data_IF_087771385706
#
_entry.id   IF_087771385706
#
_cell.length_a   1.000
_cell.length_b   1.000
_cell.length_c   1.000
_cell.angle_alpha   90.00
_cell.angle_beta   90.00
_cell.angle_gamma   90.00
#
_symmetry.space_group_name_H-M   'P 1'
#
loop_
_entity.id
_entity.type
_entity.pdbx_description
1 polymer ?
#
# COMPACT_ATOMS: atom_id res chain seq x y z
N UNK A 1 -35.53 -21.14 24.37
CA UNK A 1 -35.06 -19.73 24.56
C UNK A 1 -34.73 -19.24 23.51
N UNK A 2 -34.80 -18.44 22.46
CA UNK A 2 -34.24 -17.33 21.43
C UNK A 2 -33.12 -17.05 22.21
N UNK A 3 -31.67 -17.48 21.47
CA UNK A 3 -30.54 -16.46 22.04
C UNK A 3 -30.67 -15.11 21.30
N UNK A 4 -30.86 -13.81 22.21
CA UNK A 4 -30.68 -13.03 21.63
C UNK A 4 -29.71 -12.31 21.22
N UNK A 5 -29.53 -12.01 19.84
CA UNK A 5 -28.80 -11.67 18.33
C UNK A 5 -27.79 -10.73 19.01
N UNK A 6 -26.95 -10.86 19.27
CA UNK A 6 -25.72 -9.48 19.40
C UNK A 6 -25.57 -8.77 18.30
N UNK A 7 -25.05 -7.18 18.78
CA UNK A 7 -25.22 -6.30 17.74
C UNK A 7 -23.47 -6.30 17.20
N UNK A 8 -23.53 -5.74 16.73
CA UNK A 8 -21.93 -5.12 16.35
C UNK A 8 -20.90 -4.54 17.57
N UNK A 9 -21.93 -3.26 17.97
CA UNK A 9 -21.58 -2.91 18.89
C UNK A 9 -21.13 -3.40 20.65
N UNK A 10 -22.56 -4.60 20.71
CA UNK A 10 -22.17 -5.34 21.32
C UNK A 10 -21.08 -6.26 21.47
N UNK A 11 -20.20 -6.54 20.50
CA UNK A 11 -19.22 -7.43 20.21
C UNK A 11 -17.71 -6.31 20.16
N UNK A 12 -17.93 -5.44 19.85
CA UNK A 12 -17.00 -4.78 19.86
C UNK A 12 -16.98 -4.07 21.32
N UNK A 13 -17.68 -3.87 21.91
CA UNK A 13 -17.52 -4.16 23.60
C UNK A 13 -17.13 -5.09 23.98
N UNK A 14 -16.92 -5.83 23.67
CA UNK A 14 -16.51 -7.34 24.12
C UNK A 14 -15.27 -7.51 24.01
N UNK A 15 -14.76 -7.01 22.54
CA UNK A 15 -13.41 -7.13 22.14
C UNK A 15 -12.35 -6.56 22.79
N UNK A 16 -12.69 -4.97 23.00
CA UNK A 16 -12.39 -3.66 23.35
C UNK A 16 -11.46 -3.23 22.30
N UNK A 17 -12.24 -3.46 20.87
CA UNK A 17 -11.75 -3.20 19.49
C UNK A 17 -12.65 -2.15 19.41
N UNK A 18 -12.78 -1.20 18.47
CA UNK A 18 -13.37 0.27 17.88
C UNK A 18 -14.41 -0.96 16.78
N UNK A 19 -15.74 0.05 16.96
CA UNK A 19 -16.51 -0.67 16.05
C UNK A 19 -16.42 -0.96 14.61
N UNK A 20 -15.64 -0.14 13.73
CA UNK A 20 -15.05 -0.13 12.58
C UNK A 20 -14.09 -1.60 12.47
N UNK A 21 -13.15 -1.61 13.61
CA UNK A 21 -12.50 -2.85 12.92
C UNK A 21 -13.22 -4.21 13.33
N UNK A 22 -14.21 -4.26 14.25
CA UNK A 22 -14.87 -5.40 14.42
C UNK A 22 -15.73 -5.53 12.82
N UNK A 23 -16.30 -4.55 12.16
CA UNK A 23 -17.55 -4.28 10.95
C UNK A 23 -16.08 -5.01 10.05
N UNK A 24 -15.13 -4.64 9.75
CA UNK A 24 -14.00 -5.20 9.17
C UNK A 24 -13.63 -6.36 8.71
N UNK A 25 -13.60 -7.03 10.17
CA UNK A 25 -13.25 -8.53 10.36
C UNK A 25 -14.33 -8.93 9.65
N UNK A 26 -15.30 -8.70 10.10
CA UNK A 26 -16.84 -9.41 10.28
C UNK A 26 -17.30 -9.38 8.44
N UNK A 27 -16.43 -8.41 7.48
CA UNK A 27 -16.54 -8.12 6.33
C UNK A 27 -16.15 -9.72 5.43
N UNK A 28 -14.16 -9.97 6.15
CA UNK A 28 -13.89 -11.06 6.04
C UNK A 28 -14.06 -11.73 6.02
N UNK A 29 -15.08 -12.05 6.85
CA UNK A 29 -15.68 -13.47 7.69
C UNK A 29 -16.99 -13.75 6.73
N UNK A 30 -17.22 -12.77 5.60
CA UNK A 30 -18.61 -12.99 4.63
C UNK A 30 -19.66 -12.58 5.24
N UNK A 31 -20.33 -11.85 6.71
CA UNK A 31 -20.94 -10.58 6.92
C UNK A 31 -20.88 -9.76 6.05
N UNK A 32 -21.48 -9.22 4.86
CA UNK A 32 -21.76 -8.39 3.80
C UNK A 32 -22.83 -7.74 4.07
N UNK A 33 -23.98 -7.98 4.76
CA UNK A 33 -25.04 -7.36 5.22
C UNK A 33 -25.03 -6.32 6.25
N UNK A 34 -24.10 -6.39 7.07
CA UNK A 34 -23.61 -6.05 8.51
C UNK A 34 -22.59 -4.44 8.07
N UNK A 35 -23.74 -3.41 7.87
CA UNK A 35 -23.38 -2.06 8.04
C UNK A 35 -23.07 -1.32 8.65
N UNK A 36 -23.74 -1.06 9.97
CA UNK A 36 -23.74 -0.36 11.01
C UNK A 36 -23.15 -0.93 12.27
N UNK A 37 -22.76 -0.27 13.23
CA UNK A 37 -22.49 -0.58 15.13
C UNK A 37 -24.23 -1.39 15.30
N UNK A 38 -24.71 -0.76 15.39
CA UNK A 38 -26.25 -1.08 15.69
C UNK A 38 -27.16 -2.52 15.33
N UNK A 39 -26.53 -2.55 14.02
CA UNK A 39 -26.95 -4.07 13.17
C UNK A 39 -26.54 -5.47 13.77
N UNK A 40 -27.80 -6.09 13.70
CA UNK A 40 -27.86 -7.58 14.61
C UNK A 40 -26.89 -9.07 13.39
N UNK A 41 -26.31 -9.60 14.30
CA UNK A 41 -25.65 -10.56 13.71
C UNK A 41 -26.67 -12.28 13.56
N UNK A 42 -26.84 -12.48 12.83
CA UNK A 42 -27.41 -13.51 12.55
C UNK A 42 -26.57 -14.80 13.19
N UNK A 43 -25.03 -14.83 12.73
CA UNK A 43 -24.57 -15.75 13.07
C UNK A 43 -23.30 -15.71 14.09
N UNK A 44 -24.01 -15.37 15.98
CA UNK A 44 -22.96 -14.74 16.77
C UNK A 44 -21.89 -15.51 17.25
N UNK A 45 -21.36 -16.93 16.95
CA UNK A 45 -20.57 -17.60 17.06
C UNK A 45 -19.52 -17.56 15.89
N UNK A 46 -19.81 -17.18 14.55
CA UNK A 46 -19.24 -17.33 13.51
C UNK A 46 -18.30 -15.99 13.63
N UNK A 47 -19.07 -15.35 13.80
CA UNK A 47 -19.11 -13.41 14.11
C UNK A 47 -17.47 -13.35 15.43
N UNK A 48 -17.86 -14.30 16.09
CA UNK A 48 -16.75 -14.16 17.30
C UNK A 48 -15.33 -14.60 17.14
N UNK A 49 -15.61 -15.93 16.07
CA UNK A 49 -14.22 -16.37 15.62
C UNK A 49 -13.52 -15.65 14.51
N UNK A 50 -13.98 -14.80 13.71
CA UNK A 50 -14.09 -13.90 12.63
C UNK A 50 -12.93 -12.55 13.69
N UNK A 51 -13.32 -13.04 14.92
CA UNK A 51 -12.69 -11.67 15.57
C UNK A 51 -11.63 -11.99 16.38
N UNK A 52 -10.99 -13.78 16.28
CA UNK A 52 -10.13 -13.93 16.98
C UNK A 52 -10.77 -14.36 18.66
N UNK A 53 -12.41 -14.24 19.02
CA UNK A 53 -12.92 -14.50 20.29
C UNK A 53 -12.77 -16.08 20.39
N UNK A 54 -12.42 -16.59 21.34
CA UNK A 54 -12.89 -18.12 21.81
C UNK A 54 -14.67 -18.59 21.91
N UNK A 55 -15.14 -19.24 22.01
CA UNK A 55 -16.30 -19.74 22.02
C UNK A 55 -16.38 -19.75 23.13
N UNK A 56 -18.29 -20.19 24.14
CA UNK A 56 -18.15 -20.82 25.16
C UNK A 56 -17.83 -22.04 25.13
N UNK A 57 -17.39 -22.70 24.16
CA UNK A 57 -17.43 -24.26 23.97
C UNK A 57 -15.78 -24.35 23.96
N UNK A 58 -14.97 -23.75 22.90
CA UNK A 58 -13.94 -23.32 23.13
C UNK A 58 -13.25 -23.17 24.74
N UNK A 59 -13.61 -22.06 25.50
CA UNK A 59 -13.11 -21.75 26.70
C UNK A 59 -13.09 -22.82 27.66
N UNK A 60 -14.44 -23.89 27.74
CA UNK A 60 -14.26 -25.03 28.30
C UNK A 60 -13.32 -26.08 28.73
N UNK A 61 -12.47 -25.81 27.25
CA UNK A 61 -11.51 -26.83 27.13
C UNK A 61 -10.20 -26.40 27.45
N UNK A 62 -9.47 -27.22 28.68
CA UNK A 62 -8.08 -27.29 28.95
C UNK A 62 -7.22 -26.91 27.62
N UNK A 63 -6.94 -27.39 26.09
CA UNK A 63 -6.21 -27.08 25.44
C UNK A 63 -6.64 -25.63 24.74
N UNK A 64 -7.39 -25.33 25.08
CA UNK A 64 -7.43 -23.45 24.68
C UNK A 64 -6.47 -22.86 25.72
N UNK A 65 -7.38 -22.86 27.34
CA UNK A 65 -6.07 -22.43 27.85
C UNK A 65 -4.62 -22.35 28.48
N UNK A 66 -4.03 -23.47 27.79
CA UNK A 66 -2.58 -24.33 27.58
C UNK A 66 -2.39 -23.08 26.60
N UNK A 67 -2.74 -23.10 25.69
CA UNK A 67 -2.13 -22.33 24.04
C UNK A 67 -2.74 -20.74 24.69
N UNK A 68 -3.55 -20.22 25.42
CA UNK A 68 -3.54 -18.88 26.10
C UNK A 68 -2.76 -18.60 27.05
N UNK A 69 -2.00 -19.55 27.70
CA UNK A 69 -1.03 -19.14 28.73
C UNK A 69 0.60 -19.71 27.92
N UNK A 70 1.02 -20.29 26.68
CA UNK A 70 1.79 -20.65 26.59
C UNK A 70 2.46 -21.91 27.66
N UNK A 71 1.55 -22.58 28.02
CA UNK A 71 1.58 -23.68 29.23
C UNK A 71 1.86 -24.94 28.30
N UNK A 72 3.07 -26.08 28.59
CA UNK A 72 2.56 -27.42 28.60
C UNK A 72 1.66 -27.59 29.48
N UNK A 73 0.79 -29.42 29.51
CA UNK A 73 0.56 -30.23 30.40
C UNK A 73 0.38 -30.10 31.79
N UNK A 74 2.06 -30.72 31.98
CA UNK A 74 2.31 -30.56 33.18
C UNK A 74 2.10 -29.28 34.01
N UNK A 75 2.74 -28.32 33.22
CA UNK A 75 2.85 -26.84 33.93
C UNK A 75 1.53 -26.39 34.12
N UNK A 76 0.10 -26.30 33.12
CA UNK A 76 -0.77 -25.65 33.24
C UNK A 76 -1.38 -26.82 34.69
N UNK A 77 -1.46 -27.78 34.40
CA UNK A 77 -1.47 -28.59 35.70
C UNK A 77 -0.81 -28.32 36.88
N UNK A 78 0.08 -27.70 36.83
CA UNK A 78 0.43 -26.90 37.88
C UNK A 78 -0.48 -26.00 38.39
N UNK A 79 -0.59 -24.89 37.73
CA UNK A 79 -1.10 -23.74 37.67
C UNK A 79 -2.15 -23.68 38.24
N UNK A 80 -3.19 -24.69 37.55
CA UNK A 80 -4.66 -25.32 38.08
C UNK A 80 -4.81 -25.59 39.54
N UNK A 81 -3.67 -25.97 40.26
CA UNK A 81 -3.13 -26.30 41.85
C UNK A 81 -3.23 -24.84 41.99
N UNK A 82 -2.04 -24.31 41.62
CA UNK A 82 -2.23 -23.25 42.22
C UNK A 82 -3.03 -22.57 42.42
N UNK A 83 -3.89 -22.20 41.36
CA UNK A 83 -5.25 -21.99 41.47
C UNK A 83 -6.62 -22.29 42.13
N UNK A 84 -5.80 -23.17 42.38
CA UNK A 84 -6.85 -24.08 43.57
C UNK A 84 -8.32 -24.78 42.96
N UNK A 85 -8.02 -25.19 41.46
CA UNK A 85 -9.01 -25.66 40.74
C UNK A 85 -9.10 -27.05 40.44
N UNK A 86 -10.25 -27.70 41.10
CA UNK A 86 -10.10 -29.61 41.13
C UNK A 86 -10.01 -29.97 39.48
N UNK A 87 -9.74 -30.60 39.40
CA UNK A 87 -9.85 -31.21 37.86
C UNK A 87 -8.88 -32.69 38.31
N UNK A 88 -9.51 -33.57 37.11
CA UNK A 88 -9.12 -34.71 36.91
C UNK A 88 -8.11 -34.79 36.27
N UNK A 89 -7.22 -36.06 36.20
CA UNK A 89 -5.18 -36.20 35.54
C UNK A 89 -5.79 -36.20 34.19
N UNK A 90 -6.69 -36.84 33.54
CA UNK A 90 -7.28 -36.49 32.23
C UNK A 90 -8.19 -35.98 31.54
N UNK A 91 -9.32 -35.26 32.03
CA UNK A 91 -9.81 -34.22 32.07
C UNK A 91 -9.61 -33.17 30.69
N UNK A 92 -10.24 -33.32 29.89
CA UNK A 92 -9.93 -32.61 28.36
C UNK A 92 -11.11 -31.18 28.28
N UNK A 93 -11.72 -30.88 29.92
CA UNK A 93 -12.93 -29.91 30.14
C UNK A 93 -12.60 -29.68 31.43
N UNK A 94 -12.69 -27.73 31.66
CA UNK A 94 -12.69 -27.39 32.14
C UNK A 94 -13.68 -27.23 33.22
N UNK A 95 -13.87 -27.34 34.57
CA UNK A 95 -15.30 -26.90 35.34
C UNK A 95 -15.92 -25.25 35.11
N UNK A 96 -17.03 -24.70 35.46
CA UNK A 96 -17.13 -23.61 35.07
C UNK A 96 -16.47 -22.36 35.35
N UNK A 97 -16.26 -22.70 37.24
CA UNK A 97 -15.49 -21.38 38.08
C UNK A 97 -14.15 -21.38 37.87
N UNK A 98 -13.73 -22.66 37.34
CA UNK A 98 -12.13 -22.38 36.99
C UNK A 98 -12.04 -21.28 35.88
N UNK A 99 -12.73 -21.03 34.65
CA UNK A 99 -12.69 -20.22 33.84
C UNK A 99 -12.64 -18.94 34.21
N UNK A 100 -13.04 -18.31 35.44
CA UNK A 100 -13.17 -17.17 36.13
C UNK A 100 -12.11 -16.87 36.56
N UNK A 101 -11.15 -17.81 37.54
CA UNK A 101 -10.11 -17.73 38.32
C UNK A 101 -8.52 -17.93 36.61
N UNK A 102 -9.05 -18.42 35.98
CA UNK A 102 -8.00 -18.80 34.81
C UNK A 102 -8.62 -16.93 34.02
N UNK A 103 -9.24 -16.53 33.27
CA UNK A 103 -9.08 -14.78 33.04
C UNK A 103 -8.70 -13.49 34.34
N UNK A 104 -8.65 -14.46 35.38
CA UNK A 104 -8.24 -13.79 36.27
C UNK A 104 -6.49 -13.76 36.63
N UNK A 105 -6.13 -14.44 36.33
CA UNK A 105 -4.94 -15.16 36.51
C UNK A 105 -4.70 -14.20 34.74
N UNK A 106 -4.58 -14.48 33.94
CA UNK A 106 -4.23 -14.75 32.68
C UNK A 106 -4.47 -12.97 32.71
N UNK A 107 -5.20 -12.42 33.04
CA UNK A 107 -5.30 -10.19 33.22
C UNK A 107 -4.30 -10.25 34.24
N UNK A 108 -3.86 -10.65 35.11
CA UNK A 108 -2.48 -10.66 36.20
C UNK A 108 -1.45 -10.91 35.52
N UNK A 109 -1.36 -11.88 34.35
CA UNK A 109 0.07 -11.40 33.61
C UNK A 109 -0.26 -10.87 32.33
N UNK A 110 -0.92 -10.03 32.40
CA UNK A 110 -1.37 -8.87 30.96
C UNK A 110 -1.58 -10.22 30.20
N UNK A 111 -1.82 -11.12 30.09
CA UNK A 111 -2.59 -11.79 28.56
C UNK A 111 -4.51 -11.56 28.92
N UNK A 112 -4.97 -11.19 27.48
CA UNK A 112 -5.96 -10.84 26.95
C UNK A 112 -6.73 -12.46 27.27
N UNK A 113 -7.48 -13.15 27.96
CA UNK A 113 -8.18 -14.21 28.03
C UNK A 113 -9.46 -14.92 26.73
N UNK A 114 -9.63 -13.70 26.06
CA UNK A 114 -10.87 -13.85 25.84
C UNK A 114 -10.20 -14.01 23.76
N UNK A 115 -9.00 -13.23 23.68
CA UNK A 115 -8.63 -13.43 21.90
C UNK A 115 -7.30 -14.25 22.14
N UNK A 116 -6.50 -14.72 23.30
CA UNK A 116 -5.06 -15.76 23.74
C UNK A 116 -4.33 -14.36 23.10
N UNK A 117 -4.30 -13.26 22.85
CA UNK A 117 -3.31 -12.35 22.40
C UNK A 117 -2.37 -11.86 24.04
N UNK A 118 -1.39 -11.32 23.85
CA UNK A 118 -0.64 -10.78 25.47
C UNK A 118 -1.38 -9.65 24.81
N UNK A 119 -0.91 -8.87 25.99
CA UNK A 119 -1.65 -7.13 25.67
C UNK A 119 -0.12 -6.72 25.00
N UNK A 120 0.26 -5.65 24.22
CA UNK A 120 1.44 -5.70 23.32
C UNK A 120 2.53 -5.23 24.47
N UNK A 121 3.32 -6.10 24.62
CA UNK A 121 4.61 -5.97 25.36
C UNK A 121 5.45 -6.09 24.35
N UNK A 122 6.63 -5.25 24.27
CA UNK A 122 7.23 -4.64 23.55
C UNK A 122 8.03 -6.02 22.96
N UNK A 123 7.73 -6.29 21.89
CA UNK A 123 8.43 -7.89 21.60
C UNK A 123 9.53 -7.53 21.34
N UNK A 124 10.72 -8.19 21.80
CA UNK A 124 12.12 -8.63 21.89
C UNK A 124 12.76 -8.99 20.57
N UNK A 125 13.61 -8.03 20.00
CA UNK A 125 13.83 -8.29 18.36
C UNK A 125 14.77 -9.61 18.07
N UNK A 126 14.52 -10.45 17.75
CA UNK A 126 15.33 -11.42 17.39
C UNK A 126 15.07 -11.34 16.11
N UNK A 127 14.01 -12.24 15.66
CA UNK A 127 13.74 -12.43 14.05
C UNK A 127 13.68 -11.26 13.00
N UNK A 128 13.08 -10.31 13.96
CA UNK A 128 13.06 -8.88 13.35
C UNK A 128 14.13 -7.92 12.59
N UNK A 129 15.48 -8.65 13.28
CA UNK A 129 16.78 -7.70 13.20
C UNK A 129 17.47 -8.49 11.78
N UNK A 130 16.91 -9.53 11.31
CA UNK A 130 17.40 -10.17 9.78
C UNK A 130 16.27 -9.78 9.13
N UNK A 131 15.11 -9.25 9.00
CA UNK A 131 14.14 -8.82 8.11
C UNK A 131 14.78 -7.50 7.74
N UNK A 132 14.67 -6.74 9.10
CA UNK A 132 15.02 -5.56 9.22
C UNK A 132 16.30 -5.07 8.34
N UNK A 133 17.47 -5.87 8.55
CA UNK A 133 18.79 -6.06 7.97
C UNK A 133 18.80 -6.13 6.22
N UNK A 134 17.74 -7.33 5.97
CA UNK A 134 17.68 -7.93 4.95
C UNK A 134 16.94 -6.53 4.05
N UNK A 135 16.04 -5.17 4.43
CA UNK A 135 15.06 -4.34 3.62
C UNK A 135 16.57 -3.50 3.64
N UNK A 136 17.31 -3.30 4.42
CA UNK A 136 18.54 -2.42 3.82
C UNK A 136 19.97 -3.03 2.68
N UNK A 137 19.23 -4.47 2.46
CA UNK A 137 20.30 -4.55 1.16
C UNK A 137 19.79 -4.44 -0.36
N UNK A 138 18.43 -4.19 -0.12
CA UNK A 138 17.26 -4.63 -0.82
C UNK A 138 17.04 -2.92 -2.09
N UNK A 139 17.66 -2.94 -3.21
CA UNK A 139 17.32 -1.52 -3.68
C UNK A 139 18.23 -0.58 -3.97
N UNK A 140 17.49 0.30 -4.41
CA UNK A 140 18.65 2.11 -4.59
C UNK A 140 18.24 2.80 -3.08
N UNK A 141 19.36 3.09 -2.63
CA UNK A 141 19.49 4.25 -1.21
C UNK A 141 19.84 5.43 -1.77
N UNK A 142 19.14 6.93 -1.30
CA UNK A 142 19.05 7.95 -2.02
C UNK A 142 18.11 8.74 -1.01
N UNK A 143 18.61 10.22 -1.40
CA UNK A 143 17.32 11.15 -1.08
C UNK A 143 16.02 10.88 -1.34
N UNK A 144 15.12 10.23 -0.57
CA UNK A 144 13.72 9.98 -0.92
C UNK A 144 12.70 11.32 -1.17
N UNK A 145 12.12 11.71 -2.03
CA UNK A 145 10.72 12.00 -2.17
C UNK A 145 9.58 11.44 -1.63
N UNK A 146 8.67 11.37 -0.22
CA UNK A 146 7.73 11.04 0.23
C UNK A 146 6.50 11.38 -0.87
N UNK A 147 5.53 10.85 -0.95
CA UNK A 147 4.10 11.26 -1.32
C UNK A 147 3.62 12.08 -0.14
N UNK A 148 3.11 12.79 0.19
CA UNK A 148 2.02 13.11 1.30
C UNK A 148 1.14 12.93 1.40
N UNK A 149 -0.22 12.89 2.38
CA UNK A 149 -1.47 12.45 2.34
C UNK A 149 -2.22 13.24 1.06
N UNK A 150 -2.38 14.62 1.24
CA UNK A 150 -2.90 15.34 -0.18
C UNK A 150 -2.35 14.95 -1.34
N UNK A 151 -1.24 14.47 -1.75
CA UNK A 151 -0.29 13.93 -2.99
C UNK A 151 -1.64 12.72 -2.99
N UNK A 152 -1.53 11.35 -1.86
CA UNK A 152 -2.50 10.58 -2.30
C UNK A 152 -3.69 10.23 -2.34
N UNK A 153 -4.16 11.56 -1.50
CA UNK A 153 -5.71 11.71 -1.93
C UNK A 153 -6.02 12.57 -2.85
N UNK A 154 -5.30 13.07 -3.77
CA UNK A 154 -5.83 13.66 -5.01
C UNK A 154 -5.30 12.64 -6.30
N UNK A 155 -4.40 11.81 -5.89
CA UNK A 155 -4.32 10.39 -6.84
C UNK A 155 -5.67 9.86 -6.68
N UNK A 156 -6.29 9.69 -5.48
CA UNK A 156 -7.42 8.95 -5.32
C UNK A 156 -8.74 9.62 -6.27
N UNK A 157 -9.01 11.16 -5.59
CA UNK A 157 -10.11 11.45 -6.55
C UNK A 157 -9.81 11.64 -7.97
N UNK A 158 -9.04 11.73 -8.44
CA UNK A 158 -8.53 11.87 -9.98
C UNK A 158 -8.85 10.43 -10.81
N UNK A 159 -8.84 9.50 -9.51
CA UNK A 159 -9.60 7.73 -10.12
C UNK A 159 -10.51 8.19 -9.80
N UNK A 160 -11.20 8.12 -8.92
CA UNK A 160 -12.83 8.62 -9.13
C UNK A 160 -13.68 9.27 -9.83
N UNK A 161 -12.78 10.25 -10.24
CA UNK A 161 -13.45 11.24 -11.37
C UNK A 161 -13.04 10.36 -13.07
N UNK A 162 -12.22 9.63 -13.37
CA UNK A 162 -11.98 8.94 -14.05
C UNK A 162 -12.95 7.61 -14.01
N UNK A 163 -12.84 7.26 -13.28
CA UNK A 163 -13.73 5.60 -13.17
C UNK A 163 -15.38 6.08 -12.96
N UNK A 164 -15.80 7.51 -13.08
CA UNK A 164 -17.03 7.76 -12.37
C UNK A 164 -18.48 7.26 -13.48
N UNK A 165 -17.56 6.98 -14.87
CA UNK A 165 -18.62 7.00 -15.67
C UNK A 165 -17.90 5.52 -16.94
N UNK A 166 -17.70 4.82 -15.37
CA UNK A 166 -17.26 3.23 -16.06
C UNK A 166 -18.35 2.47 -15.62
N UNK A 167 -18.24 0.82 -16.02
CA UNK A 167 -19.06 0.19 -15.50
C UNK A 167 -18.91 -0.41 -14.29
N UNK A 168 -17.55 0.38 -13.25
CA UNK A 168 -16.95 -0.18 -12.11
C UNK A 168 -16.22 1.15 -11.41
N UNK A 169 -16.91 1.64 -11.53
CA UNK A 169 -17.07 3.35 -10.43
C UNK A 169 -16.11 2.70 -9.24
N UNK A 170 -15.59 4.09 -8.69
CA UNK A 170 -15.17 3.98 -7.15
C UNK A 170 -16.52 4.41 -6.37
N UNK A 171 -17.48 3.05 -5.76
CA UNK A 171 -18.23 3.97 -5.11
C UNK A 171 -18.18 3.14 -3.49
N UNK A 172 -18.60 3.66 -2.62
CA UNK A 172 -18.94 4.67 -2.16
C UNK A 172 -17.44 5.81 -1.77
N UNK A 173 -17.63 6.87 -3.10
CA UNK A 173 -16.00 7.55 -2.78
C UNK A 173 -15.78 8.31 -1.35
N UNK A 174 -14.61 8.29 -0.96
CA UNK A 174 -13.95 9.14 0.14
C UNK A 174 -13.05 8.51 0.86
N UNK A 175 -12.11 8.89 1.38
CA UNK A 175 -11.49 8.92 2.63
C UNK A 175 -12.02 8.01 4.00
N UNK A 176 -11.85 6.47 4.48
CA UNK A 176 -12.70 6.32 5.43
C UNK A 176 -12.51 6.70 6.39
N UNK A 177 -11.15 6.90 6.64
CA UNK A 177 -10.64 7.76 8.34
C UNK A 177 -9.25 8.53 7.75
N UNK A 178 -9.08 9.62 8.40
CA UNK A 178 -7.93 10.21 8.08
C UNK A 178 -6.49 9.39 9.03
N UNK A 179 -6.87 9.43 10.08
CA UNK A 179 -5.56 8.34 10.62
C UNK A 179 -4.97 7.34 10.01
N UNK A 180 -6.24 6.32 9.20
CA UNK A 180 -5.92 5.37 8.09
C UNK A 180 -4.64 6.01 6.90
N UNK A 181 -5.52 6.62 6.27
CA UNK A 181 -4.53 7.07 5.48
C UNK A 181 -3.14 7.83 5.46
N UNK A 182 -3.12 8.50 7.00
CA UNK A 182 -1.81 9.06 7.58
C UNK A 182 -0.90 7.78 7.61
N UNK A 183 -1.61 7.10 8.58
CA UNK A 183 -0.42 5.61 9.06
C UNK A 183 -0.15 4.95 8.05
N UNK A 184 -0.98 5.23 6.63
CA UNK A 184 -0.30 3.90 4.95
C UNK A 184 0.70 5.09 4.51
N UNK A 185 0.81 6.50 4.65
CA UNK A 185 1.41 7.18 3.67
C UNK A 185 3.14 7.12 4.94
N UNK A 186 2.58 7.28 5.96
CA UNK A 186 3.82 7.36 6.85
C UNK A 186 4.93 6.35 6.98
N UNK A 187 4.09 4.96 7.17
CA UNK A 187 4.98 3.93 6.60
C UNK A 187 5.86 3.61 6.58
N UNK A 188 6.35 4.02 5.24
CA UNK A 188 7.58 4.40 4.52
C UNK A 188 8.92 5.35 5.36
N UNK A 189 7.98 6.02 6.11
CA UNK A 189 8.89 6.65 7.32
C UNK A 189 9.56 6.22 8.30
N UNK A 190 8.96 4.97 8.40
CA UNK A 190 9.23 3.98 9.93
C UNK A 190 10.80 3.75 10.26
N UNK A 191 11.24 4.21 11.41
CA UNK A 191 12.94 4.21 11.61
C UNK A 191 12.88 3.65 13.34
N UNK A 192 14.04 2.97 13.40
CA UNK A 192 14.32 3.07 14.92
C UNK A 192 15.77 3.32 14.97
N UNK A 193 15.97 3.84 16.51
CA UNK A 193 17.19 4.06 16.99
C UNK A 193 17.98 4.96 16.08
N UNK A 194 17.33 5.73 14.99
CA UNK A 194 17.63 6.70 13.81
C UNK A 194 17.79 6.17 12.93
N UNK A 195 17.86 4.98 12.74
CA UNK A 195 17.88 4.00 11.24
C UNK A 195 16.48 4.22 10.88
N UNK A 196 16.66 4.34 9.54
CA UNK A 196 15.56 3.79 8.27
C UNK A 196 15.11 2.47 8.65
N UNK A 197 13.74 2.24 8.51
CA UNK A 197 13.33 0.39 8.11
C UNK A 197 13.39 0.30 6.96
N UNK A 198 12.94 1.94 6.32
CA UNK A 198 13.36 1.11 4.63
C UNK A 198 13.83 2.13 3.80
N UNK A 199 15.45 1.78 3.90
CA UNK A 199 16.16 2.76 3.52
C UNK A 199 16.22 3.66 1.81
N UNK A 200 15.53 2.52 1.19
CA UNK A 200 15.53 2.39 -0.57
C UNK A 200 14.31 2.80 -1.14
N UNK A 201 14.64 3.23 -2.66
CA UNK A 201 13.26 3.79 -2.84
C UNK A 201 12.39 2.49 -3.63
N UNK A 202 12.89 1.05 -3.49
CA UNK A 202 11.98 0.11 -3.96
C UNK A 202 11.48 -0.48 -2.38
N UNK A 203 12.35 -0.80 -1.21
CA UNK A 203 11.40 -0.76 0.04
C UNK A 203 10.44 -0.03 0.80
N UNK A 204 10.95 1.66 0.27
CA UNK A 204 9.84 2.64 0.42
C UNK A 204 8.94 2.30 -0.03
N UNK A 205 8.93 2.03 -1.28
CA UNK A 205 7.79 2.26 -2.64
C UNK A 205 6.62 0.51 -2.17
N UNK A 206 7.17 -0.63 -1.56
CA UNK A 206 6.94 -1.47 -0.87
C UNK A 206 6.25 -1.56 -0.11
N UNK A 207 6.49 -1.02 0.75
CA UNK A 207 5.88 -0.39 2.27
C UNK A 207 4.72 0.37 2.15
N UNK A 208 4.70 1.71 1.00
CA UNK A 208 3.24 2.21 0.46
C UNK A 208 2.89 1.45 -0.03
N UNK A 209 2.96 0.38 -0.67
CA UNK A 209 2.12 -0.48 -2.10
C UNK A 209 1.53 -1.14 -1.00
N UNK A 210 2.27 -1.81 0.26
CA UNK A 210 1.48 -2.45 1.13
C UNK A 210 0.91 -1.67 2.24
N UNK A 211 0.83 -0.80 2.78
CA UNK A 211 -0.01 -0.33 3.44
C UNK A 211 -1.71 0.57 3.05
N UNK A 212 -1.29 0.73 1.60
CA UNK A 212 -2.63 1.49 1.27
C UNK A 212 -3.18 0.04 0.59
N UNK A 213 -2.85 -1.03 0.34
CA UNK A 213 -3.57 -2.14 0.56
C UNK A 213 -4.13 -3.01 1.50
N UNK A 214 -3.73 -2.71 3.09
CA UNK A 214 -3.94 -3.31 3.44
C UNK A 214 -4.36 -2.64 5.05
N UNK A 215 -4.20 -1.40 5.37
CA UNK A 215 -4.94 -0.53 5.95
C UNK A 215 -6.38 0.07 5.86
N UNK A 216 -6.36 -0.28 4.38
CA UNK A 216 -7.46 0.18 3.57
C UNK A 216 -8.25 1.95 3.21
N UNK A 217 -7.19 2.70 3.85
CA UNK A 217 -7.80 4.25 3.87
C UNK A 217 -8.87 5.45 3.36
N UNK A 218 -9.24 4.33 2.69
CA UNK A 218 -10.61 4.54 1.66
C UNK A 218 -11.67 3.82 1.21
N UNK A 219 -12.91 3.85 1.23
CA UNK A 219 -13.98 3.12 1.33
C UNK A 219 -14.16 1.79 0.18
N UNK A 220 -13.50 2.58 -0.77
CA UNK A 220 -13.40 1.64 -2.00
C UNK A 220 -12.07 2.23 -3.22
N UNK A 221 -11.43 1.40 -3.69
CA UNK A 221 -10.26 1.77 -5.06
C UNK A 221 -9.19 1.36 -3.88
N UNK A 222 -8.97 0.85 -2.91
CA UNK A 222 -7.68 0.92 -2.21
C UNK A 222 -6.40 0.34 -3.12
N UNK A 223 -6.75 -0.73 -3.99
CA UNK A 223 -5.67 -1.64 -4.76
C UNK A 223 -5.65 -0.23 -5.51
N UNK A 224 -6.80 0.04 -6.54
CA UNK A 224 -6.16 1.06 -7.71
C UNK A 224 -5.68 1.97 -6.87
N UNK A 225 -5.88 3.05 -5.81
CA UNK A 225 -5.06 3.55 -5.65
C UNK A 225 -3.31 3.52 -4.99
N UNK A 226 -3.59 2.58 -4.52
CA UNK A 226 -1.97 1.96 -4.50
C UNK A 226 -0.81 1.58 -5.36
N UNK A 227 -1.54 1.18 -6.17
CA UNK A 227 -1.03 1.21 -7.66
C UNK A 227 -0.34 2.34 -8.31
N UNK A 228 -1.26 3.43 -8.39
CA UNK A 228 -1.14 4.59 -8.98
C UNK A 228 -0.31 5.36 -7.99
N UNK A 229 -0.04 5.34 -7.08
CA UNK A 229 0.66 6.16 -5.27
C UNK A 229 2.20 5.46 -5.94
N UNK A 230 2.28 4.33 -6.14
CA UNK A 230 3.58 3.60 -6.25
C UNK A 230 4.02 3.89 -7.54
N UNK A 231 3.31 3.55 -8.49
CA UNK A 231 3.78 4.23 -9.76
C UNK A 231 4.48 5.79 -9.83
N UNK A 232 3.62 6.20 -9.29
CA UNK A 232 4.38 8.09 -9.29
C UNK A 232 5.30 8.61 -7.92
N UNK A 233 5.17 7.94 -7.13
CA UNK A 233 6.21 7.38 -6.08
C UNK A 233 8.39 7.25 -6.85
N UNK A 234 7.77 6.22 -7.81
CA UNK A 234 8.63 5.69 -8.20
C UNK A 234 8.92 6.50 -9.17
N UNK A 235 8.73 6.90 -9.82
CA UNK A 235 8.83 8.51 -11.15
C UNK A 235 9.62 9.58 -10.18
N UNK A 236 9.30 10.10 -9.34
CA UNK A 236 9.50 11.27 -8.64
C UNK A 236 10.87 11.08 -7.62
N UNK A 237 11.03 9.73 -7.50
CA UNK A 237 12.39 9.02 -7.08
C UNK A 237 13.45 8.35 -8.58
N UNK A 238 12.69 9.18 -9.46
CA UNK A 238 13.88 8.60 -10.29
C UNK A 238 13.93 7.13 -11.15
N UNK A 239 12.71 6.69 -10.89
CA UNK A 239 12.64 5.30 -11.45
C UNK A 239 11.64 4.91 -12.54
N UNK A 240 11.70 4.19 -13.14
CA UNK A 240 11.08 4.02 -14.54
C UNK A 240 10.45 2.41 -14.02
N UNK A 241 9.23 2.02 -14.53
CA UNK A 241 8.16 0.78 -14.08
C UNK A 241 8.72 0.08 -15.58
N UNK A 242 9.22 -1.36 -15.45
CA UNK A 242 9.48 -1.68 -16.96
C UNK A 242 8.67 -3.11 -16.87
N UNK A 243 7.65 -3.61 -16.35
CA UNK A 243 6.54 -4.20 -15.75
C UNK A 243 5.41 -3.79 -17.15
N UNK A 244 4.72 -5.20 -16.99
CA UNK A 244 3.57 -4.62 -18.24
C UNK A 244 2.28 -4.62 -17.33
N UNK A 245 1.13 -4.67 -17.55
CA UNK A 245 -0.42 -4.68 -17.13
C UNK A 245 -0.84 -5.56 -16.42
N UNK A 246 -0.29 -7.20 -17.00
CA UNK A 246 -0.54 -8.11 -16.30
C UNK A 246 0.28 -8.34 -15.13
N UNK A 247 1.22 -8.30 -15.29
CA UNK A 247 2.45 -8.39 -14.07
C UNK A 247 2.14 -7.15 -13.08
N UNK A 248 1.75 -5.76 -13.53
CA UNK A 248 1.20 -5.19 -12.37
C UNK A 248 0.04 -5.66 -11.74
N UNK A 249 -0.93 -6.04 -12.36
CA UNK A 249 -2.36 -6.57 -11.91
C UNK A 249 -2.14 -7.79 -10.93
N UNK A 250 -0.94 -8.86 -11.13
CA UNK A 250 -0.58 -9.93 -10.78
C UNK A 250 -0.12 -9.67 -9.38
N UNK A 251 0.84 -9.10 -9.47
CA UNK A 251 2.05 -7.73 -7.94
C UNK A 251 0.70 -7.88 -7.14
N UNK A 252 0.03 -6.77 -7.42
CA UNK A 252 -1.37 -6.03 -6.77
C UNK A 252 -2.60 -7.03 -5.99
N UNK A 253 -2.56 -8.24 -6.83
CA UNK A 253 -3.62 -8.83 -6.49
C UNK A 253 -2.44 -10.18 -5.44
N UNK A 254 -1.40 -10.37 -5.72
CA UNK A 254 -1.43 -11.16 -4.62
C UNK A 254 -0.77 -10.65 -3.61
N UNK A 255 -0.32 -9.41 -3.35
CA UNK A 255 -0.06 -8.69 -2.15
C UNK A 255 -1.66 -8.38 -1.58
N UNK A 256 -2.45 -8.18 -2.57
CA UNK A 256 -4.07 -7.82 -1.51
C UNK A 256 -4.59 -8.95 -0.68
N UNK A 257 -4.17 -10.40 -1.38
CA UNK A 257 -4.34 -11.50 -1.14
C UNK A 257 -3.57 -12.39 -0.06
N UNK A 258 -2.15 -12.07 0.57
CA UNK A 258 -1.71 -12.08 0.94
C UNK A 258 -0.94 -13.62 0.45
N UNK A 259 -0.56 -13.80 -0.86
CA UNK A 259 -0.19 -14.95 -1.40
C UNK A 259 1.42 -14.65 -2.44
N UNK A 260 2.34 -12.99 -1.55
CA UNK A 260 3.34 -12.78 -2.49
C UNK A 260 4.17 -13.73 -1.01
N UNK A 261 4.12 -13.88 0.38
CA UNK A 261 4.88 -14.57 0.66
C UNK A 261 3.77 -15.83 1.62
N UNK A 262 4.61 -16.54 2.06
CA UNK A 262 3.77 -17.53 2.85
C UNK A 262 2.96 -17.02 4.24
N UNK A 263 1.72 -17.54 4.68
CA UNK A 263 1.07 -16.28 5.41
C UNK A 263 1.14 -17.04 6.96
N UNK A 264 1.64 -18.34 7.27
CA UNK A 264 1.49 -18.99 7.98
C UNK A 264 3.11 -18.50 9.08
N UNK A 265 4.13 -17.62 8.37
CA UNK A 265 5.18 -17.20 8.58
C UNK A 265 4.93 -16.15 9.86
N UNK A 266 5.70 -15.96 11.08
CA UNK A 266 6.00 -14.53 11.38
C UNK A 266 6.44 -13.33 10.72
N UNK A 267 5.83 -12.42 11.12
CA UNK A 267 6.53 -11.06 10.71
C UNK A 267 5.82 -10.98 9.05
N UNK A 268 4.42 -11.30 8.59
CA UNK A 268 4.07 -11.34 7.17
C UNK A 268 3.97 -9.90 6.56
N UNK A 269 3.65 -8.91 6.93
CA UNK A 269 3.75 -7.77 6.55
C UNK A 269 5.41 -7.11 6.03
N UNK A 270 6.13 -7.83 6.66
CA UNK A 270 7.46 -7.36 7.03
C UNK A 270 8.17 -8.29 5.58
N UNK A 271 8.20 -9.16 5.54
CA UNK A 271 7.94 -10.22 4.31
C UNK A 271 7.58 -10.19 3.22
N UNK A 272 6.10 -9.31 3.03
CA UNK A 272 5.21 -9.37 1.94
C UNK A 272 6.26 -7.85 1.45
N UNK A 273 6.87 -7.01 2.56
CA UNK A 273 7.19 -5.72 2.13
C UNK A 273 8.35 -6.39 1.17
N UNK A 274 9.75 -7.12 1.72
CA UNK A 274 10.72 -7.86 1.37
C UNK A 274 10.22 -8.53 -0.12
N UNK A 275 9.56 -9.20 -0.59
CA UNK A 275 9.04 -9.73 -1.91
C UNK A 275 8.52 -8.89 -2.45
N UNK A 276 7.45 -7.64 -2.11
CA UNK A 276 7.04 -6.28 -3.41
C UNK A 276 8.68 -5.39 -3.97
N UNK A 277 9.34 -5.56 -2.88
CA UNK A 277 11.00 -4.93 -2.90
C UNK A 277 11.56 -5.30 -4.03
N UNK A 278 11.87 -6.82 -3.39
CA UNK A 278 13.03 -7.66 -4.62
C UNK A 278 12.33 -7.46 -5.90
N UNK A 279 11.07 -7.81 -6.46
CA UNK A 279 10.32 -7.79 -7.11
C UNK A 279 10.12 -6.75 -7.93
N UNK A 280 10.39 -4.81 -7.12
CA UNK A 280 10.30 -3.98 -7.58
C UNK A 280 12.00 -3.95 -8.27
N UNK A 281 12.88 -4.24 -7.32
CA UNK A 281 14.14 -4.30 -8.18
C UNK A 281 14.26 -4.82 -9.48
N UNK A 282 13.87 -6.19 -9.50
CA UNK A 282 14.16 -6.76 -10.66
C UNK A 282 12.71 -6.27 -12.13
N UNK A 283 12.04 -5.28 -11.81
CA UNK A 283 10.93 -4.80 -12.59
C UNK A 283 11.14 -3.27 -12.68
N UNK A 284 12.01 -2.54 -12.30
CA UNK A 284 11.79 -1.13 -12.00
C UNK A 284 13.74 -0.87 -12.59
N UNK A 285 13.91 0.21 -13.38
CA UNK A 285 15.05 0.58 -13.59
C UNK A 285 15.42 2.26 -13.11
N UNK A 286 16.37 2.52 -12.61
CA UNK A 286 16.70 3.84 -12.07
C UNK A 286 17.05 4.79 -13.67
N UNK A 287 16.62 6.01 -13.82
CA UNK A 287 16.62 6.60 -14.88
C UNK A 287 18.23 6.96 -14.97
N UNK A 288 18.62 6.51 -16.21
CA UNK A 288 19.87 6.81 -16.77
C UNK A 288 20.19 7.92 -16.91
N UNK A 289 21.24 8.75 -16.20
CA UNK A 289 21.81 10.19 -16.85
C UNK A 289 22.03 10.02 -17.86
N UNK A 290 21.27 10.87 -18.92
CA UNK A 290 21.77 11.13 -20.14
C UNK A 290 20.55 10.98 -21.26
N UNK A 291 20.38 11.53 -22.80
CA UNK A 291 19.39 11.27 -23.16
C UNK A 291 18.70 9.58 -23.54
N UNK A 292 17.38 8.80 -23.39
CA UNK A 292 17.30 7.48 -24.23
C UNK A 292 15.78 8.31 -24.51
N UNK A 293 15.62 6.85 -25.85
CA UNK A 293 14.82 7.13 -26.70
C UNK A 293 13.13 7.06 -25.77
N UNK A 294 12.02 7.71 -26.55
CA UNK A 294 10.55 8.06 -25.54
C UNK A 294 9.39 7.89 -26.56
N UNK A 295 8.54 7.38 -26.13
CA UNK A 295 7.28 7.80 -27.05
C UNK A 295 7.35 8.91 -27.13
N UNK A 296 6.71 9.12 -28.18
CA UNK A 296 6.83 10.47 -28.93
C UNK A 296 5.10 11.47 -28.18
N UNK A 297 4.54 10.61 -27.77
CA UNK A 297 3.58 11.32 -26.70
C UNK A 297 3.95 11.36 -25.55
N UNK A 298 4.78 10.86 -24.99
CA UNK A 298 5.46 11.15 -23.58
C UNK A 298 6.51 12.59 -24.00
N UNK A 299 7.23 12.31 -25.07
CA UNK A 299 7.68 13.88 -25.15
C UNK A 299 7.28 14.86 -25.15
N UNK A 300 5.83 14.78 -26.41
CA UNK A 300 5.08 15.80 -25.76
C UNK A 300 4.62 16.26 -25.11
N UNK A 301 4.50 15.75 -24.05
CA UNK A 301 4.18 16.21 -22.48
C UNK A 301 5.12 16.98 -21.66
N UNK A 302 6.19 16.63 -22.18
CA UNK A 302 7.50 16.93 -21.34
C UNK A 302 8.10 18.06 -22.02
N UNK A 303 7.43 18.90 -23.08
CA UNK A 303 7.67 19.58 -24.27
C UNK A 303 6.46 20.71 -23.71
N UNK A 304 5.59 20.16 -23.70
CA UNK A 304 4.18 21.46 -23.30
C UNK A 304 4.59 21.51 -22.07
N UNK A 305 4.95 20.97 -20.96
CA UNK A 305 5.64 21.34 -19.27
C UNK A 305 6.69 22.10 -18.97
N UNK A 306 7.68 22.79 -20.68
CA UNK A 306 8.35 23.11 -20.42
C UNK A 306 7.75 24.58 -21.42
N UNK A 307 6.65 24.77 -21.69
CA UNK A 307 6.35 25.79 -22.59
C UNK A 307 6.42 25.46 -24.10
N UNK A 308 6.37 24.46 -24.51
CA UNK A 308 6.47 24.26 -25.60
C UNK A 308 4.92 24.83 -26.79
N UNK A 309 5.13 24.61 -28.19
CA UNK A 309 3.77 24.45 -28.59
C UNK A 309 4.14 23.22 -29.88
N UNK A 310 3.46 22.68 -29.84
CA UNK A 310 3.67 21.52 -30.65
C UNK A 310 2.78 21.75 -31.94
N UNK A 311 3.01 22.09 -33.28
CA UNK A 311 2.31 22.00 -35.06
C UNK A 311 2.76 21.02 -35.55
N UNK A 312 1.28 20.13 -36.56
CA UNK A 312 1.60 19.41 -37.67
C UNK A 312 2.08 20.75 -38.89
N UNK A 313 3.19 20.08 -39.38
CA UNK A 313 3.38 20.69 -40.63
C UNK A 313 3.36 19.80 -41.83
N UNK A 314 3.32 20.08 -43.25
CA UNK A 314 2.50 19.61 -44.22
C UNK A 314 3.78 18.41 -44.49
N UNK A 315 3.37 16.71 -44.45
CA UNK A 315 4.13 16.13 -44.30
C UNK A 315 4.01 15.33 -42.82
N UNK A 316 4.94 14.20 -43.18
CA UNK A 316 5.71 13.78 -41.90
C UNK A 316 6.35 13.79 -41.04
N UNK A 317 5.66 15.66 -40.50
CA UNK A 317 6.89 16.13 -40.03
C UNK A 317 6.24 17.18 -38.56
N UNK A 318 6.64 17.13 -37.63
CA UNK A 318 6.33 18.02 -36.55
C UNK A 318 7.21 19.21 -36.24
N UNK A 319 6.98 20.27 -36.08
CA UNK A 319 7.01 21.81 -35.62
C UNK A 319 6.92 21.82 -34.28
N UNK A 320 8.01 22.33 -33.54
CA UNK A 320 8.18 22.47 -32.21
C UNK A 320 8.37 23.87 -32.11
N UNK A 321 8.15 24.33 -31.22
CA UNK A 321 8.30 26.05 -30.90
C UNK A 321 8.05 26.30 -29.46
N UNK A 322 9.37 27.28 -29.13
CA UNK A 322 8.94 28.00 -27.26
C UNK A 322 9.66 29.16 -27.27
N UNK A 323 9.11 30.23 -26.45
CA UNK A 323 9.62 31.25 -25.99
C UNK A 323 10.69 31.45 -25.20
N UNK A 324 11.98 31.63 -25.83
CA UNK A 324 13.44 32.25 -25.00
C UNK A 324 13.32 33.00 -23.89
N UNK A 325 14.16 32.55 -23.28
CA UNK A 325 14.52 33.89 -22.00
C UNK A 325 14.93 35.03 -22.68
N UNK A 326 14.65 36.77 -21.88
CA UNK A 326 15.00 37.40 -22.70
C UNK A 326 16.53 37.73 -22.61
N UNK A 327 17.21 38.29 -23.06
CA UNK A 327 19.22 38.68 -22.91
C UNK A 327 18.95 40.01 -22.70
N UNK A 328 18.25 40.66 -22.25
CA UNK A 328 18.47 42.12 -22.12
C UNK A 328 17.32 42.65 -21.69
N UNK A 329 17.18 43.91 -20.41
CA UNK A 329 16.06 44.43 -20.05
C UNK A 329 15.61 44.69 -20.78
N UNK A 330 15.67 45.48 -21.96
CA UNK A 330 14.95 46.30 -23.45
C UNK A 330 14.68 45.17 -24.26
N UNK A 331 15.07 43.92 -24.84
CA UNK A 331 15.01 43.18 -25.38
C UNK A 331 13.20 42.04 -25.35
N UNK A 332 12.98 42.16 -26.82
CA UNK A 332 12.02 41.38 -27.51
C UNK A 332 12.41 39.78 -26.64
N UNK A 333 11.53 38.83 -26.56
CA UNK A 333 11.91 37.16 -26.06
C UNK A 333 12.06 36.93 -27.67
N UNK A 334 12.91 36.26 -27.68
CA UNK A 334 13.03 34.93 -29.23
C UNK A 334 12.90 34.18 -29.10
N UNK A 335 11.63 33.73 -30.01
CA UNK A 335 11.23 32.32 -30.59
C UNK A 335 12.26 31.91 -30.56
N UNK A 336 12.39 30.06 -29.89
CA UNK A 336 13.02 28.83 -30.28
C UNK A 336 12.08 28.05 -31.05
N UNK A 337 12.81 27.66 -31.94
CA UNK A 337 11.92 26.42 -33.01
C UNK A 337 12.88 25.38 -33.74
N UNK A 338 12.21 23.96 -34.12
CA UNK A 338 13.20 22.83 -34.32
C UNK A 338 11.61 22.29 -35.07
N UNK A 339 12.53 21.11 -36.11
CA UNK A 339 11.81 20.40 -36.85
C UNK A 339 12.37 18.90 -36.65
N UNK A 340 11.08 17.75 -36.46
CA UNK A 340 11.66 16.83 -36.62
C UNK A 340 10.74 15.87 -37.50
N UNK A 341 11.16 14.66 -37.93
CA UNK A 341 10.13 14.11 -38.28
C UNK A 341 9.28 12.90 -37.19
N UNK A 342 7.87 12.91 -38.17
CA UNK A 342 6.70 12.31 -36.88
C UNK A 342 6.32 11.54 -37.72
N UNK A 343 6.08 10.15 -36.65
CA UNK A 343 5.69 8.74 -37.50
C UNK A 343 4.02 9.08 -37.14
N UNK A 344 4.18 8.75 -35.62
CA UNK A 344 2.65 8.38 -34.74
C UNK A 344 3.56 8.37 -33.29
N UNK A 345 2.32 8.71 -32.63
CA UNK A 345 2.26 8.86 -30.93
C UNK A 345 2.76 8.02 -29.94
N UNK A 346 2.67 6.97 -30.14
CA UNK A 346 2.82 5.60 -30.31
C UNK A 346 4.60 5.32 -29.72
N UNK A 347 5.42 5.74 -31.09
CA UNK A 347 6.40 5.28 -31.82
C UNK A 347 7.75 5.90 -31.04
N UNK A 348 8.71 5.35 -30.69
CA UNK A 348 9.65 5.67 -30.10
C UNK A 348 10.53 7.21 -30.40
N UNK A 349 10.94 8.12 -30.06
CA UNK A 349 11.62 9.30 -30.50
C UNK A 349 13.02 8.77 -30.11
N UNK A 350 14.21 8.44 -31.54
CA UNK A 350 15.54 8.13 -30.93
C UNK A 350 16.23 9.38 -30.20
N UNK A 351 17.02 8.77 -29.54
CA UNK A 351 17.77 9.64 -28.54
C UNK A 351 18.36 11.09 -29.45
N UNK A 352 19.25 10.33 -30.68
CA UNK A 352 19.49 11.78 -31.56
C UNK A 352 18.57 12.81 -32.08
N UNK A 353 17.18 12.45 -31.88
CA UNK A 353 16.49 13.57 -32.32
C UNK A 353 15.94 14.12 -30.84
N UNK A 354 16.00 13.66 -29.51
CA UNK A 354 15.71 14.31 -28.35
C UNK A 354 16.91 15.07 -28.10
N UNK A 355 17.87 14.72 -28.72
CA UNK A 355 19.59 15.79 -28.50
C UNK A 355 19.38 16.68 -28.67
N UNK A 356 18.43 16.57 -30.63
CA UNK A 356 18.61 17.85 -31.20
C UNK A 356 17.42 19.36 -30.25
N UNK A 357 16.49 18.59 -30.60
CA UNK A 357 15.30 19.16 -29.77
C UNK A 357 15.82 19.97 -28.61
N UNK A 358 16.49 19.20 -27.49
CA UNK A 358 16.87 19.67 -26.24
C UNK A 358 17.85 21.27 -26.65
N UNK A 359 18.99 20.74 -27.43
CA UNK A 359 19.47 21.50 -27.65
C UNK A 359 19.24 22.69 -28.70
N UNK A 360 18.19 23.06 -29.37
CA UNK A 360 17.55 23.89 -30.39
C UNK A 360 16.27 24.51 -29.57
N UNK A 361 16.05 23.87 -28.37
CA UNK A 361 14.65 24.61 -27.52
C UNK A 361 15.25 25.21 -26.16
N UNK A 362 17.01 24.75 -26.20
CA UNK A 362 17.77 25.30 -24.96
C UNK A 362 17.30 24.72 -23.36
N UNK A 363 16.66 23.26 -23.94
CA UNK A 363 16.53 22.03 -22.74
C UNK A 363 17.14 21.68 -22.50
N UNK A 364 18.86 21.84 -22.15
CA UNK A 364 20.43 21.36 -22.08
C UNK A 364 20.96 22.00 -20.93
N UNK A 365 22.13 21.48 -20.19
CA UNK A 365 22.52 21.38 -19.02
C UNK A 365 23.66 22.92 -19.21
N UNK A 366 23.47 23.95 -20.49
CA UNK A 366 23.76 24.98 -20.47
C UNK A 366 22.64 26.37 -20.42
N UNK A 367 21.71 25.75 -20.22
CA UNK A 367 20.25 26.24 -20.00
C UNK A 367 19.71 25.78 -18.76
N UNK A 368 20.18 25.20 -17.56
CA UNK A 368 19.91 25.45 -16.47
C UNK A 368 18.78 23.67 -16.67
N UNK A 369 18.91 22.84 -17.32
CA UNK A 369 18.02 21.61 -17.39
C UNK A 369 18.85 20.32 -17.90
N UNK A 370 19.01 19.77 -16.87
CA UNK A 370 19.96 18.53 -17.10
C UNK A 370 19.17 17.62 -18.26
N UNK A 371 19.91 16.04 -18.47
CA UNK A 371 18.75 15.32 -18.68
C UNK A 371 17.85 14.49 -17.67
N UNK A 372 18.38 14.66 -16.05
CA UNK A 372 17.49 14.38 -15.31
C UNK A 372 16.05 15.36 -15.45
N UNK A 373 16.67 16.32 -15.43
CA UNK A 373 15.46 17.86 -15.13
C UNK A 373 14.30 17.64 -16.53
N UNK A 374 14.98 17.37 -17.61
CA UNK A 374 14.68 17.12 -18.94
C UNK A 374 13.26 16.22 -18.80
N UNK A 375 13.41 14.81 -18.57
CA UNK A 375 12.67 14.02 -18.36
C UNK A 375 12.22 14.27 -17.22
N UNK A 376 12.41 14.74 -16.18
CA UNK A 376 11.60 14.76 -14.85
C UNK A 376 10.58 16.18 -14.74
N UNK A 377 10.46 17.44 -15.98
CA UNK A 377 9.82 18.37 -15.62
C UNK A 377 8.73 18.29 -16.89
N UNK A 378 7.87 17.66 -15.40
CA UNK A 378 6.36 17.00 -15.71
C UNK A 378 6.62 15.82 -15.17
N UNK A 379 5.94 15.35 -14.13
CA UNK A 379 5.39 14.01 -13.86
C UNK A 379 4.38 13.56 -15.07
N UNK A 380 4.66 12.43 -15.42
CA UNK A 380 3.74 11.64 -15.80
C UNK A 380 2.51 12.05 -14.99
N UNK A 381 1.62 12.68 -15.24
CA UNK A 381 0.19 13.16 -14.21
C UNK A 381 -0.35 11.51 -13.72
N UNK A 382 -0.72 12.04 -12.65
CA UNK A 382 -1.43 10.93 -12.42
C UNK A 382 -2.71 10.34 -13.13
N UNK A 383 -3.37 11.19 -14.40
CA UNK A 383 -3.98 11.12 -15.16
C UNK A 383 -3.10 9.92 -16.45
N UNK A 384 -1.95 10.72 -16.93
CA UNK A 384 -1.25 9.34 -18.05
C UNK A 384 -0.60 8.04 -16.93
N UNK A 385 -0.65 7.68 -15.58
CA UNK A 385 -1.01 6.80 -15.25
C UNK A 385 -2.04 5.70 -14.70
N UNK A 386 -2.56 6.72 -14.61
CA UNK A 386 -4.66 5.97 -15.06
C UNK A 386 -4.63 5.39 -16.55
N UNK A 387 -4.26 6.23 -16.96
CA UNK A 387 -4.76 5.82 -18.68
C UNK A 387 -3.31 4.84 -19.26
N UNK A 388 -2.53 4.71 -18.87
CA UNK A 388 -1.04 3.99 -19.11
C UNK A 388 -2.18 2.54 -18.50
N UNK A 389 -2.53 2.43 -16.98
CA UNK A 389 -2.90 1.00 -16.70
C UNK A 389 -4.18 1.17 -16.20
N UNK A 390 -5.01 1.85 -17.20
CA UNK A 390 -6.39 1.51 -17.17
C UNK A 390 -7.00 -0.02 -17.22
N UNK A 391 -6.29 -0.79 -17.99
CA UNK A 391 -7.55 -1.81 -18.12
C UNK A 391 -7.34 -2.72 -17.00
N UNK A 392 -5.52 -2.59 -16.04
CA UNK A 392 -5.04 -2.86 -15.01
C UNK A 392 -6.27 -2.90 -13.91
N UNK A 393 -6.61 -1.34 -13.84
CA UNK A 393 -7.21 -0.64 -12.48
C UNK A 393 -8.71 -1.36 -13.21
N UNK A 394 -8.88 -1.37 -13.90
CA UNK A 394 -10.46 -1.80 -14.44
C UNK A 394 -10.53 -3.23 -13.81
N UNK A 395 -9.92 -4.32 -14.29
CA UNK A 395 -9.32 -5.47 -13.68
C UNK A 395 -9.68 -5.60 -12.13
N UNK A 396 -8.69 -4.63 -11.49
CA UNK A 396 -8.24 -4.12 -9.83
C UNK A 396 -9.52 -3.97 -9.21
N UNK A 397 -10.73 -3.68 -9.75
CA UNK A 397 -12.15 -3.29 -9.41
C UNK A 397 -13.33 -4.25 -9.26
N UNK A 398 -12.80 -5.45 -9.91
CA UNK A 398 -13.34 -6.96 -9.75
C UNK A 398 -12.99 -8.29 -8.82
N UNK A 399 -11.91 -7.73 -7.76
CA UNK A 399 -11.28 -8.42 -6.94
C UNK A 399 -11.16 -7.93 -5.72
#
# INVERSE_FOLDING_TARGET
MPQKRKTVEELAREVQLDTDEVLIALWDAGYDEVLRPRDRLRETNRARRALGLATRREMKSVAYWMSVFDLYEPEFRSLLRELSVPIREQAQRLPPKAISRLRSEARKRGIDPITGKAKPSVVRLEASGVIARSLRTIGHERPLRWLTEDEVRGIYFELVKDFSGTRDPIEPAGVRTEDLLASAVFRPHTSLGGERKYPTVETSAAALLHSIIHDHPFHNGNKRTALVSVLVFLDENGFFPEFDQDEAFKLVLDVAQHRIADPRQENLADRETVEIAQWLCGHCRALKKGDHPIPFRRLRQILVGYGCKLDHTAGSKMSITKVGKRRRILGRPRTLHTQISYGDDGRDVPTNKIKKIRRDLQLDDLNGVDSQAFYSKGPLGTTDFIARYRKTLLRLAKH
#
